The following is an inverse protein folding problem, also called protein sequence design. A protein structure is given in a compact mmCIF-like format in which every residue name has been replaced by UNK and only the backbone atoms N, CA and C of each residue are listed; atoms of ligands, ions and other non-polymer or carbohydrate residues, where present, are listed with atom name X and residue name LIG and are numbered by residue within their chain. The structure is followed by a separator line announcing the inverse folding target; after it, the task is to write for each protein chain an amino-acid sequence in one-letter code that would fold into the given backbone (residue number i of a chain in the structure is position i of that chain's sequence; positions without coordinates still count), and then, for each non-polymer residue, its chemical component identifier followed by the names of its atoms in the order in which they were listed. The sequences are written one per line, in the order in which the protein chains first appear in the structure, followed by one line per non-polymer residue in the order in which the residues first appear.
data_IF_696157864620
#
_entry.id   IF_696157864620
#
_cell.length_a   1.000
_cell.length_b   1.000
_cell.length_c   1.000
_cell.angle_alpha   90.00
_cell.angle_beta   90.00
_cell.angle_gamma   90.00
#
_symmetry.space_group_name_H-M   'P 1'
#
loop_
_entity.id
_entity.type
_entity.pdbx_description
1 polymer ?
#
# COMPACT_ATOMS: atom_id res chain seq x y z
N UNK A 1 -0.29 7.03 -13.66
CA UNK A 1 1.13 5.87 -14.11
C UNK A 1 -0.30 4.63 -14.68
N UNK A 2 0.25 3.56 -15.18
CA UNK A 2 -0.88 2.47 -15.98
C UNK A 2 -0.39 1.94 -14.58
N UNK A 3 -1.59 1.56 -13.46
CA UNK A 3 -1.37 0.49 -12.43
C UNK A 3 -2.11 -1.04 -12.99
N UNK A 4 -2.40 -1.32 -13.92
CA UNK A 4 -2.50 -2.49 -14.40
C UNK A 4 -1.40 -2.99 -14.56
N UNK A 5 -0.21 -3.12 -14.33
CA UNK A 5 1.17 -3.84 -14.43
C UNK A 5 1.83 -3.89 -12.57
N UNK A 6 1.23 -3.44 -12.16
CA UNK A 6 1.91 -3.18 -10.66
C UNK A 6 1.06 -5.01 -9.99
N UNK A 7 2.73 -5.30 -9.49
CA UNK A 7 3.17 -6.81 -9.00
C UNK A 7 2.38 -6.41 -7.27
N UNK A 8 1.51 -7.10 -6.93
CA UNK A 8 0.50 -7.60 -5.75
C UNK A 8 2.05 -7.91 -4.67
N UNK A 9 2.38 -7.36 -3.70
CA UNK A 9 3.29 -7.70 -2.71
C UNK A 9 2.42 -8.89 -2.28
N UNK A 10 3.84 -9.84 -1.49
CA UNK A 10 4.08 -11.33 -0.89
C UNK A 10 3.23 -10.82 0.51
N UNK A 11 2.91 -12.37 1.49
CA UNK A 11 2.42 -11.47 2.67
C UNK A 11 3.58 -11.05 3.55
N UNK A 12 4.55 -11.61 3.42
CA UNK A 12 6.09 -11.09 3.56
C UNK A 12 6.25 -9.35 3.39
N UNK A 13 6.02 -9.31 2.78
CA UNK A 13 5.71 -7.53 2.67
C UNK A 13 4.46 -6.98 3.32
N UNK A 14 3.66 -7.23 3.50
CA UNK A 14 2.98 -6.73 4.26
C UNK A 14 3.03 -6.56 6.12
N UNK A 15 3.80 -5.40 6.00
CA UNK A 15 4.30 -5.24 7.33
C UNK A 15 4.34 -3.41 7.55
N UNK A 16 3.76 -3.56 8.69
CA UNK A 16 3.85 -1.89 9.00
C UNK A 16 5.04 -1.10 8.61
N UNK A 17 6.78 -1.49 8.35
CA UNK A 17 7.45 -1.04 8.11
C UNK A 17 7.78 -0.79 6.66
N UNK A 18 7.01 -1.43 5.58
CA UNK A 18 6.75 -1.23 4.35
C UNK A 18 6.09 -0.65 3.99
N UNK A 19 4.62 0.07 4.69
CA UNK A 19 3.31 0.29 4.35
C UNK A 19 3.15 1.49 5.00
N UNK A 20 3.54 1.63 6.18
CA UNK A 20 3.38 3.06 6.49
C UNK A 20 4.26 4.04 6.00
N UNK A 21 3.06 5.48 5.91
CA UNK A 21 3.36 6.49 5.09
C UNK A 21 3.53 6.12 3.71
N UNK A 22 3.25 4.53 3.07
CA UNK A 22 3.02 4.72 1.57
C UNK A 22 2.16 5.44 1.16
N UNK A 23 2.21 6.19 0.19
CA UNK A 23 1.34 7.02 -0.85
C UNK A 23 0.05 5.98 -1.51
N UNK A 24 -1.20 6.71 -1.37
CA UNK A 24 -2.22 5.99 -1.84
C UNK A 24 -2.64 6.90 -3.28
N UNK A 25 -3.00 6.25 -4.19
CA UNK A 25 -3.36 6.67 -5.63
C UNK A 25 -4.84 6.25 -5.82
N UNK A 26 -5.59 7.04 -6.84
CA UNK A 26 -6.75 7.04 -7.30
C UNK A 26 -6.69 6.20 -8.29
N UNK A 27 -7.75 6.29 -9.11
CA UNK A 27 -7.90 5.33 -10.51
C UNK A 27 -7.36 6.66 -11.80
N UNK A 28 -7.35 7.60 -11.27
CA UNK A 28 -6.64 8.72 -12.05
C UNK A 28 -5.28 9.15 -11.40
N UNK A 29 -4.75 8.46 -11.18
CA UNK A 29 -2.93 8.45 -11.06
C UNK A 29 -2.98 9.68 -9.71
N UNK A 30 -4.17 9.78 -8.55
CA UNK A 30 -4.31 11.50 -8.23
C UNK A 30 -3.98 10.67 -6.73
N UNK A 31 -3.00 11.38 -5.78
CA UNK A 31 -2.62 11.06 -4.66
C UNK A 31 -4.17 11.33 -3.52
N UNK A 32 -4.61 10.48 -3.15
CA UNK A 32 -5.35 10.50 -2.05
C UNK A 32 -5.40 10.39 -0.65
N UNK A 33 -4.22 9.88 -0.37
CA UNK A 33 -3.28 9.79 1.06
C UNK A 33 -2.41 9.31 1.09
N UNK A 34 -2.26 8.37 2.50
CA UNK A 34 -0.99 7.92 3.13
C UNK A 34 -1.42 6.90 3.67
N UNK A 35 -0.80 5.48 3.84
CA UNK A 35 -1.34 5.04 5.35
C UNK A 35 -0.65 5.23 6.16
N UNK A 36 -1.41 5.35 7.49
CA UNK A 36 -1.25 5.67 8.72
C UNK A 36 -0.85 4.50 9.79
N UNK A 37 -1.54 3.36 9.44
CA UNK A 37 -1.27 2.19 10.71
C UNK A 37 -1.96 0.51 10.27
N UNK A 38 -1.47 -0.42 10.23
CA UNK A 38 -1.32 -1.55 9.73
C UNK A 38 -2.59 -2.15 11.02
N UNK A 39 -3.92 -3.13 10.57
CA UNK A 39 -4.63 -3.93 11.46
C UNK A 39 -3.82 -5.42 11.38
N UNK A 40 -4.34 -6.33 12.45
CA UNK A 40 -3.80 -7.99 12.10
C UNK A 40 -2.38 -8.29 11.60
N UNK A 41 -1.34 -7.73 11.64
CA UNK A 41 0.16 -8.00 11.54
C UNK A 41 0.12 -9.24 13.03
N UNK A 42 -0.80 -9.64 13.56
CA UNK A 42 -0.06 -10.44 14.64
C UNK A 42 -1.69 -11.12 14.95
N UNK A 43 -0.98 -12.45 13.97
CA UNK A 43 -1.74 -14.20 14.21
C UNK A 43 -0.61 -15.30 14.19
#
# INVERSE_FOLDING_TARGET
MDHTSHVRLTNAELTPAILEGATIYGPDDEKIGSVDHLHGSQV
#
